data_IF_689209783724
#
_entry.id   IF_689209783724
#
_cell.length_a   1.000
_cell.length_b   1.000
_cell.length_c   1.000
_cell.angle_alpha   90.00
_cell.angle_beta   90.00
_cell.angle_gamma   90.00
#
_symmetry.space_group_name_H-M   'P 1'
#
loop_
_entity.id
_entity.type
_entity.pdbx_description
1 polymer ?
#
# COMPACT_ATOMS: atom_id res chain seq x y z
N UNK A 1 8.00 8.82 -17.79
CA UNK A 1 8.03 9.67 -16.49
C UNK A 1 6.14 9.60 -16.67
N UNK A 2 5.44 8.99 -16.25
CA UNK A 2 3.81 8.14 -16.53
C UNK A 2 2.94 9.92 -15.07
N UNK A 3 2.12 9.59 -15.76
CA UNK A 3 0.63 10.04 -14.92
C UNK A 3 0.41 9.42 -13.71
N UNK A 4 0.98 8.22 -13.62
CA UNK A 4 0.81 7.42 -12.26
C UNK A 4 2.26 7.32 -11.58
N UNK A 5 3.38 7.85 -11.89
CA UNK A 5 4.71 8.58 -10.97
C UNK A 5 3.99 9.81 -10.03
N UNK A 6 3.08 10.98 -10.82
CA UNK A 6 3.14 11.51 -10.10
C UNK A 6 1.90 11.85 -8.77
N UNK A 7 1.31 10.67 -9.21
CA UNK A 7 0.70 9.45 -7.91
C UNK A 7 0.78 9.12 -6.86
N UNK A 8 2.33 8.75 -7.55
CA UNK A 8 3.47 8.19 -6.37
C UNK A 8 3.99 9.09 -5.39
N UNK A 9 4.95 9.83 -6.19
CA UNK A 9 5.57 11.12 -5.69
C UNK A 9 4.82 12.02 -4.39
N UNK A 10 2.84 12.04 -4.68
CA UNK A 10 2.35 12.85 -4.17
C UNK A 10 2.67 12.49 -2.60
N UNK A 11 2.61 11.79 -2.13
CA UNK A 11 2.79 10.88 -0.46
C UNK A 11 3.58 11.20 -0.38
N UNK A 12 5.50 11.41 -1.41
CA UNK A 12 6.31 11.49 -0.85
C UNK A 12 6.67 13.36 -0.38
N UNK A 13 5.74 13.49 -0.64
CA UNK A 13 5.33 15.30 -1.04
C UNK A 13 4.81 15.58 0.12
N UNK A 14 3.76 15.57 0.56
CA UNK A 14 2.65 15.41 1.77
C UNK A 14 3.21 14.43 2.77
N UNK A 15 4.20 13.84 2.71
CA UNK A 15 4.94 12.98 4.05
C UNK A 15 6.10 14.00 4.54
N UNK A 16 6.44 14.42 3.48
CA UNK A 16 7.92 15.60 4.53
C UNK A 16 6.93 16.88 4.73
N UNK A 17 6.05 17.54 3.51
CA UNK A 17 5.67 19.08 4.09
C UNK A 17 4.55 18.83 5.52
N UNK A 18 4.07 17.57 5.58
CA UNK A 18 3.07 16.90 6.73
C UNK A 18 3.71 16.37 8.01
N UNK A 19 4.73 15.99 7.75
CA UNK A 19 5.85 15.26 8.51
C UNK A 19 6.41 16.46 9.31
N UNK A 20 7.00 17.37 8.66
CA UNK A 20 7.35 18.94 9.23
C UNK A 20 6.38 19.39 10.58
N UNK A 21 5.08 19.89 10.00
CA UNK A 21 4.02 20.09 11.34
C UNK A 21 3.84 19.16 12.20
N UNK A 22 3.98 17.95 11.90
CA UNK A 22 3.71 17.02 12.85
C UNK A 22 4.42 16.71 14.11
N UNK A 23 5.63 16.55 13.34
CA UNK A 23 6.96 16.03 14.44
C UNK A 23 7.54 14.69 14.29
N UNK A 24 8.55 14.36 14.77
CA UNK A 24 9.11 12.96 15.06
C UNK A 24 8.13 12.10 15.77
N UNK A 25 7.79 12.37 16.42
CA UNK A 25 7.36 11.46 17.92
C UNK A 25 5.87 10.54 16.80
N UNK A 26 4.80 11.59 16.31
CA UNK A 26 3.83 11.42 15.89
C UNK A 26 3.90 10.65 14.49
N UNK A 27 4.83 11.26 13.82
CA UNK A 27 5.12 10.51 12.73
C UNK A 27 5.96 8.98 12.73
N UNK A 28 6.65 9.03 13.65
CA UNK A 28 7.12 7.22 14.20
C UNK A 28 6.05 6.91 14.53
N UNK A 29 4.84 6.68 15.06
CA UNK A 29 3.67 6.34 15.02
C UNK A 29 2.57 5.85 13.68
N UNK A 30 2.92 6.62 13.04
CA UNK A 30 2.19 6.44 11.87
C UNK A 30 2.91 5.51 11.31
N UNK A 31 4.49 5.48 11.18
CA UNK A 31 5.61 4.67 10.72
C UNK A 31 5.19 3.27 10.91
N UNK A 32 5.24 3.21 12.57
CA UNK A 32 4.90 2.05 13.08
C UNK A 32 3.66 1.15 12.84
N UNK A 33 2.73 1.78 12.58
CA UNK A 33 1.09 1.77 12.63
C UNK A 33 1.70 1.49 10.94
N UNK A 34 2.07 1.76 9.64
CA UNK A 34 2.02 1.50 8.59
C UNK A 34 2.98 -0.25 8.55
N UNK A 35 3.82 0.12 9.38
CA UNK A 35 4.96 -1.19 9.14
C UNK A 35 4.06 -2.61 9.88
N UNK A 36 3.29 -2.43 10.86
CA UNK A 36 2.00 -3.17 11.36
C UNK A 36 1.40 -3.84 10.30
N UNK A 37 0.75 -2.59 9.56
CA UNK A 37 -0.47 -3.16 8.94
C UNK A 37 -0.02 -4.00 7.67
N UNK A 38 0.92 -3.69 7.57
CA UNK A 38 1.97 -4.24 6.19
C UNK A 38 2.78 -5.88 7.00
N UNK A 39 2.61 -6.07 7.91
CA UNK A 39 3.15 -7.08 8.45
C UNK A 39 1.64 -8.46 8.82
N UNK A 40 1.05 -7.58 9.09
CA UNK A 40 -0.28 -8.23 9.78
C UNK A 40 -1.51 -8.33 8.94
N UNK A 41 -1.78 -7.34 7.58
CA UNK A 41 -2.95 -7.11 7.21
C UNK A 41 -3.36 -8.03 6.40
N UNK A 42 -2.58 -9.24 5.53
CA UNK A 42 -3.01 -10.24 4.93
C UNK A 42 -4.21 -10.96 6.28
N UNK A 43 -3.95 -11.31 7.04
CA UNK A 43 -4.38 -11.75 8.12
C UNK A 43 -5.80 -10.98 8.55
N UNK A 44 -5.40 -9.90 8.80
CA UNK A 44 -6.61 -8.93 9.29
C UNK A 44 -7.65 -8.65 8.70
N UNK A 45 -7.00 -8.68 6.99
CA UNK A 45 -7.53 -7.81 5.77
C UNK A 45 -9.46 -8.80 6.26
N UNK A 46 -8.73 -9.62 5.75
CA UNK A 46 -9.89 -11.30 5.84
C UNK A 46 -11.02 -10.75 7.05
N UNK A 47 -9.90 -10.95 8.05
CA UNK A 47 -11.35 -10.56 9.78
C UNK A 47 -12.06 -8.94 9.66
N UNK A 48 -11.58 -7.73 8.76
CA UNK A 48 -12.34 -6.86 8.61
C UNK A 48 -13.29 -7.06 8.15
N UNK A 49 -12.79 -7.60 6.32
CA UNK A 49 -14.03 -7.41 5.70
C UNK A 49 -15.11 -8.55 5.65
N UNK A 50 -14.99 -9.66 6.56
CA UNK A 50 -16.21 -10.39 7.37
C UNK A 50 -16.44 -9.85 8.35
N UNK A 51 -15.91 -8.96 9.07
CA UNK A 51 -17.07 -8.65 10.23
C UNK A 51 -17.32 -7.29 9.83
N UNK A 52 -17.66 -6.84 8.85
CA UNK A 52 -18.15 -5.62 8.02
C UNK A 52 -19.21 -6.17 6.75
N UNK A 53 -19.51 -7.47 6.71
CA UNK A 53 -20.19 -8.51 6.11
C UNK A 53 -20.37 -7.89 4.35
N UNK A 54 -18.93 -7.72 4.12
CA UNK A 54 -18.93 -6.95 2.49
C UNK A 54 -18.23 -8.82 1.84
N UNK A 55 -19.09 -9.17 0.94
CA UNK A 55 -18.66 -10.30 -0.17
C UNK A 55 -18.32 -9.99 -1.18
N UNK A 56 -16.58 -10.05 -1.55
CA UNK A 56 -15.89 -9.73 -2.25
C UNK A 56 -15.86 -11.01 -3.24
N UNK A 57 -15.70 -10.68 -4.40
CA UNK A 57 -15.51 -12.25 -5.09
C UNK A 57 -14.06 -12.41 -5.88
N UNK A 58 -13.67 -11.66 -5.05
CA UNK A 58 -11.69 -11.94 -5.61
C UNK A 58 -10.81 -11.52 -3.90
N UNK A 59 -10.24 -12.44 -3.88
CA UNK A 59 -9.33 -12.25 -2.67
C UNK A 59 -8.55 -11.68 -2.74
N UNK A 60 -8.29 -11.27 -4.58
CA UNK A 60 -7.29 -9.66 -4.59
C UNK A 60 -8.26 -8.36 -3.93
N UNK A 61 -9.76 -8.40 -3.96
CA UNK A 61 -10.25 -7.57 -3.26
C UNK A 61 -11.03 -7.59 -2.53
N UNK A 62 -10.44 -8.90 -1.72
CA UNK A 62 -10.48 -8.48 0.05
C UNK A 62 -8.84 -8.26 0.98
N UNK A 63 -8.15 -8.56 0.24
CA UNK A 63 -6.67 -8.05 0.38
C UNK A 63 -6.75 -6.48 0.29
N UNK A 64 -6.50 -5.71 -0.94
CA UNK A 64 -7.14 -4.72 -1.38
C UNK A 64 -7.73 -3.64 -0.21
N UNK A 65 -9.07 -3.71 -0.12
CA UNK A 65 -9.87 -3.24 0.83
C UNK A 65 -9.96 -3.45 2.23
N UNK A 66 -9.49 -4.31 2.55
CA UNK A 66 -9.13 -5.02 3.65
C UNK A 66 -7.87 -3.80 4.33
N UNK A 67 -6.83 -4.07 3.70
CA UNK A 67 -5.50 -2.69 4.20
C UNK A 67 -5.88 -1.41 3.92
N UNK A 68 -6.64 -0.72 2.85
CA UNK A 68 -7.21 0.37 2.85
C UNK A 68 -7.78 0.46 3.87
N UNK A 69 -9.19 -0.23 4.04
CA UNK A 69 -9.71 -0.12 6.26
C UNK A 69 -9.19 -0.14 6.90
N UNK A 70 -7.56 -0.93 6.98
CA UNK A 70 -6.81 -1.00 8.19
C UNK A 70 -5.60 0.26 8.43
N UNK A 71 -5.50 0.82 7.27
CA UNK A 71 -4.98 2.18 7.37
C UNK A 71 -5.46 3.21 7.66
N UNK A 72 -7.11 3.16 7.07
CA UNK A 72 -7.80 4.52 7.74
C UNK A 72 -8.56 4.33 8.99
N UNK A 73 -8.51 3.01 9.37
CA UNK A 73 -8.98 2.96 10.99
C UNK A 73 -7.51 2.74 11.81
N UNK A 74 -6.11 2.60 11.51
CA UNK A 74 -4.97 2.83 11.97
C UNK A 74 -4.56 4.26 11.91
N UNK A 75 -4.91 5.45 10.95
CA UNK A 75 -4.69 6.39 11.34
C UNK A 75 -5.78 7.56 12.13
N UNK A 76 -7.47 7.01 12.04
CA UNK A 76 -7.65 7.62 13.19
C UNK A 76 -7.52 6.98 14.13
N UNK A 77 -7.19 6.16 14.82
CA UNK A 77 -6.57 5.75 16.05
C UNK A 77 -5.44 6.29 16.19
N UNK A 78 -4.06 6.50 15.77
CA UNK A 78 -3.02 7.18 16.29
C UNK A 78 -3.58 8.94 16.29
N UNK A 79 -4.40 9.64 15.37
CA UNK A 79 -5.08 10.78 15.17
C UNK A 79 -5.63 11.22 17.02
N UNK A 80 -6.54 9.84 17.36
CA UNK A 80 -6.60 10.05 18.34
C UNK A 80 -6.00 9.94 19.79
N UNK A 81 -4.99 8.69 19.76
CA UNK A 81 -3.99 8.77 21.03
C UNK A 81 -3.02 8.87 20.87
N UNK A 82 -2.24 9.80 19.84
CA UNK A 82 -1.20 10.44 19.81
C UNK A 82 -0.81 11.23 20.71
N UNK A 83 -1.92 12.03 21.34
CA UNK A 83 -1.81 12.67 22.74
C UNK A 83 -1.07 12.35 23.76
N UNK A 84 -1.98 11.23 23.69
CA UNK A 84 -1.10 9.62 25.56
C UNK A 84 0.16 9.38 25.16
N UNK A 85 0.63 9.16 23.80
CA UNK A 85 1.76 8.80 23.75
C UNK A 85 2.77 9.65 23.56
N UNK A 86 2.50 10.87 23.04
CA UNK A 86 2.85 12.58 22.95
C UNK A 86 3.54 12.73 24.29
N UNK A 87 2.77 12.61 25.26
CA UNK A 87 2.84 12.83 26.92
C UNK A 87 3.86 11.70 27.42
N UNK A 88 3.71 10.67 27.06
CA UNK A 88 4.84 9.30 27.04
C UNK A 88 6.28 9.70 27.08
N UNK A 89 6.21 9.65 26.00
CA UNK A 89 7.30 9.71 24.98
C UNK A 89 8.40 11.34 25.50
N UNK A 90 7.26 12.50 25.62
CA UNK A 90 7.96 13.84 26.26
C UNK A 90 8.57 13.68 27.72
N UNK A 91 8.12 12.76 28.07
CA UNK A 91 8.86 12.87 29.51
C UNK A 91 9.87 11.35 29.80
N UNK A 92 9.84 10.59 29.07
CA UNK A 92 10.97 9.37 28.70
C UNK A 92 12.16 10.22 27.57
N UNK A 93 12.02 10.95 26.74
CA UNK A 93 13.28 11.83 26.06
C UNK A 93 13.48 12.94 26.98
N UNK A 94 13.01 13.90 27.86
CA UNK A 94 13.24 15.00 28.46
C UNK A 94 12.76 15.73 27.93
N UNK A 95 11.82 15.82 27.09
CA UNK A 95 11.64 16.88 26.13
C UNK A 95 12.47 16.95 24.73
N UNK A 96 12.35 16.14 23.58
CA UNK A 96 13.56 16.48 22.17
C UNK A 96 12.74 17.90 22.38
N UNK A 97 13.85 18.54 21.94
CA UNK A 97 14.12 19.70 21.64
C UNK A 97 13.19 20.55 20.72
N UNK A 98 12.30 21.19 20.25
CA UNK A 98 11.17 21.29 19.52
C UNK A 98 11.57 21.38 18.08
N UNK A 99 12.67 22.11 17.94
CA UNK A 99 13.78 22.17 16.67
C UNK A 99 14.20 20.55 16.23
N UNK A 100 14.56 19.11 16.80
CA UNK A 100 14.71 18.26 16.77
C UNK A 100 13.64 17.57 16.43
N UNK A 101 12.67 17.57 17.25
CA UNK A 101 11.53 16.95 16.96
C UNK A 101 10.93 17.50 14.90
N UNK A 102 10.84 19.21 14.90
CA UNK A 102 10.65 19.37 13.78
C UNK A 102 11.22 18.36 12.51
N UNK A 103 12.38 18.56 12.72
CA UNK A 103 13.27 18.62 12.00
C UNK A 103 13.67 17.07 11.51
N UNK A 104 13.50 16.15 12.71
CA UNK A 104 13.27 14.93 12.90
C UNK A 104 12.08 14.58 12.03
N UNK A 105 11.02 15.32 12.36
CA UNK A 105 9.79 14.82 11.51
C UNK A 105 10.00 15.15 10.22
N UNK A 106 10.60 15.73 9.15
CA UNK A 106 10.84 16.17 8.12
C UNK A 106 11.33 14.54 7.27
N UNK A 107 12.21 14.32 7.94
CA UNK A 107 12.85 12.94 7.91
C UNK A 107 12.03 11.90 7.72
N UNK A 108 11.25 11.81 9.47
CA UNK A 108 10.50 10.24 9.04
C UNK A 108 8.98 10.67 8.28
N UNK A 109 8.45 11.91 7.68
CA UNK A 109 7.52 12.56 6.77
C UNK A 109 8.34 11.72 5.66
N UNK A 110 9.68 11.74 4.91
CA UNK A 110 9.79 11.40 4.05
C UNK A 110 9.86 9.86 4.35
N UNK A 111 10.06 8.76 5.39
CA UNK A 111 10.44 8.07 5.36
C UNK A 111 8.46 7.57 5.15
N UNK A 112 7.95 7.92 5.94
CA UNK A 112 6.42 7.85 5.95
C UNK A 112 5.54 7.67 4.63
N UNK A 113 6.11 9.03 3.89
CA UNK A 113 5.95 9.15 2.44
C UNK A 113 6.32 8.07 1.92
N UNK A 114 7.41 7.64 1.19
CA UNK A 114 8.24 6.36 0.72
C UNK A 114 6.98 5.12 1.13
N UNK A 115 7.28 4.82 2.64
CA UNK A 115 6.34 3.18 2.73
C UNK A 115 4.85 3.25 1.98
N UNK A 116 3.68 4.52 1.82
CA UNK A 116 2.79 4.82 1.37
C UNK A 116 2.84 4.59 0.14
N UNK A 117 3.49 5.00 -0.42
CA UNK A 117 4.18 4.77 -2.10
C UNK A 117 4.38 2.99 -2.01
N UNK A 118 4.70 2.87 -0.84
CA UNK A 118 5.15 1.02 -1.42
C UNK A 118 3.86 0.55 -1.61
N UNK A 119 3.15 1.00 -0.76
CA UNK A 119 1.85 0.47 -0.02
C UNK A 119 1.18 0.54 -1.20
N UNK A 120 1.08 1.54 -2.21
CA UNK A 120 0.19 1.95 -3.43
C UNK A 120 0.62 1.30 -4.56
N UNK A 121 1.99 0.86 -4.37
CA UNK A 121 2.61 0.03 -5.43
C UNK A 121 1.80 -1.94 -5.26
N UNK A 122 2.29 -1.79 -3.67
CA UNK A 122 2.04 -3.29 -3.81
C UNK A 122 0.39 -3.19 -3.86
N UNK A 123 -0.82 -2.55 -3.88
CA UNK A 123 -1.92 -3.08 -3.88
C UNK A 123 -2.03 -2.41 -5.38
N UNK A 124 -1.79 -2.02 -5.98
CA UNK A 124 -1.65 -2.20 -7.95
C UNK A 124 -1.50 -3.08 -8.12
N UNK A 125 -0.16 -3.43 -7.88
CA UNK A 125 0.82 -4.79 -8.25
C UNK A 125 -0.28 -6.21 -8.07
N UNK A 126 -0.48 -5.92 -6.97
CA UNK A 126 -1.56 -7.22 -6.22
C UNK A 126 -3.02 -7.19 -7.84
N UNK A 127 -3.88 -6.00 -7.46
CA UNK A 127 -4.70 -6.26 -8.26
C UNK A 127 -5.14 -6.45 -9.73
N UNK A 128 -3.33 -5.80 -9.89
CA UNK A 128 -2.50 -6.07 -11.54
C UNK A 128 -2.92 -7.94 -12.00
N UNK A 129 -2.63 -8.56 -10.84
CA UNK A 129 -1.76 -9.83 -11.02
C UNK A 129 -1.94 -11.08 -10.15
N UNK A 130 -2.86 -10.24 -9.56
CA UNK A 130 -3.57 -12.05 -8.76
C UNK A 130 -4.79 -12.75 -9.92
N UNK A 131 -4.17 -14.09 -9.99
CA UNK A 131 -5.15 -15.38 -11.03
C UNK A 131 -6.62 -15.17 -10.27
N UNK A 132 -7.63 -15.21 -11.20
CA UNK A 132 -9.32 -15.35 -10.83
C UNK A 132 -9.38 -17.02 -10.24
N UNK A 133 -10.05 -17.23 -9.55
CA UNK A 133 -10.40 -18.54 -9.05
C UNK A 133 -11.33 -19.51 -10.03
N UNK A 134 -11.89 -18.74 -11.20
CA UNK A 134 -12.99 -18.65 -11.95
C UNK A 134 -13.10 -19.20 -13.52
N UNK A 135 -11.67 -20.01 -14.13
CA UNK A 135 -11.66 -20.27 -14.93
C UNK A 135 -11.89 -22.27 -15.29
N UNK A 136 -13.39 -22.11 -14.53
CA UNK A 136 -13.81 -23.95 -14.82
C UNK A 136 -15.74 -23.40 -15.05
N UNK A 137 -16.21 -22.97 -16.21
CA UNK A 137 -17.33 -22.46 -16.62
C UNK A 137 -17.76 -22.38 -18.12
N UNK A 138 -17.91 -23.24 -19.09
CA UNK A 138 -18.48 -23.23 -20.14
C UNK A 138 -19.54 -21.72 -19.85
N UNK A 139 -19.89 -20.67 -20.62
CA UNK A 139 -20.83 -19.93 -20.75
C UNK A 139 -21.69 -20.13 -21.84
N UNK A 140 -22.68 -20.83 -21.15
CA UNK A 140 -24.69 -21.33 -22.32
C UNK A 140 -24.47 -19.39 -22.25
N UNK A 141 -25.11 -19.70 -23.44
CA UNK A 141 -25.35 -17.80 -23.99
C UNK A 141 -26.79 -17.42 -22.70
N UNK A 142 -26.53 -17.06 -22.12
CA UNK A 142 -27.71 -16.01 -21.31
C UNK A 142 -27.28 -14.32 -21.09
N UNK A 143 -28.42 -13.63 -20.26
CA UNK A 143 -27.80 -12.25 -19.82
C UNK A 143 -26.67 -11.66 -19.22
N UNK A 144 -27.04 -12.73 -18.09
CA UNK A 144 -25.96 -13.06 -17.50
C UNK A 144 -24.79 -13.53 -17.79
N UNK A 145 -24.22 -14.47 -18.66
CA UNK A 145 -22.95 -14.41 -19.21
C UNK A 145 -23.11 -13.35 -20.36
N UNK A 146 -23.79 -12.43 -20.65
CA UNK A 146 -23.29 -11.52 -21.71
C UNK A 146 -22.70 -10.14 -20.59
N UNK A 147 -23.50 -10.00 -19.48
CA UNK A 147 -23.16 -9.05 -18.10
C UNK A 147 -21.41 -9.63 -17.46
N UNK A 148 -21.60 -10.72 -17.88
CA UNK A 148 -20.02 -11.36 -17.02
C UNK A 148 -19.19 -11.34 -18.04
N UNK A 149 -19.32 -11.41 -19.11
CA UNK A 149 -18.62 -11.05 -20.43
C UNK A 149 -18.14 -9.20 -20.43
N UNK A 150 -19.35 -8.64 -19.97
CA UNK A 150 -18.65 -7.12 -20.44
C UNK A 150 -17.84 -7.03 -18.95
N UNK A 151 -18.14 -7.26 -18.40
CA UNK A 151 -17.29 -7.16 -16.34
C UNK A 151 -16.48 -7.49 -16.92
N UNK A 152 -15.85 -8.80 -17.09
CA UNK A 152 -14.44 -9.68 -17.43
C UNK A 152 -13.50 -9.13 -18.11
N UNK A 153 -14.57 -8.76 -19.61
CA UNK A 153 -13.77 -7.34 -20.71
C UNK A 153 -13.26 -5.87 -19.88
N UNK A 154 -14.18 -5.38 -18.98
CA UNK A 154 -13.91 -4.26 -18.59
C UNK A 154 -12.54 -4.17 -17.28
N UNK A 155 -12.79 -5.49 -16.46
CA UNK A 155 -11.53 -6.33 -15.88
C UNK A 155 -10.23 -6.25 -16.27
N UNK A 156 -10.35 -6.76 -17.60
CA UNK A 156 -9.28 -7.20 -18.28
C UNK A 156 -8.49 -6.11 -19.17
N UNK A 157 -9.35 -5.42 -19.47
CA UNK A 157 -8.61 -3.81 -19.82
C UNK A 157 -8.18 -2.79 -18.67
N UNK A 158 -9.05 -3.02 -17.72
CA UNK A 158 -8.44 -2.10 -16.46
C UNK A 158 -7.11 -2.97 -16.01
N UNK A 159 -6.84 -3.86 -15.56
CA UNK A 159 -5.51 -4.62 -15.61
C UNK A 159 -4.49 -4.48 -16.26
N UNK A 160 -5.16 -4.79 -17.61
CA UNK A 160 -3.78 -4.35 -18.76
C UNK A 160 -3.77 -2.80 -19.02
N UNK A 161 -4.46 -1.59 -18.16
CA UNK A 161 -3.78 -0.20 -18.12
C UNK A 161 -2.90 -0.55 -16.89
N UNK A 162 -3.56 -1.08 -15.95
CA UNK A 162 -2.41 -1.29 -14.64
C UNK A 162 -0.84 -1.96 -14.87
N UNK A 163 -1.14 -2.58 -15.74
CA UNK A 163 0.18 -3.20 -16.17
C UNK A 163 1.33 -2.20 -16.54
N UNK A 164 0.55 -1.10 -17.88
CA UNK A 164 0.96 -0.77 -18.68
C UNK A 164 1.85 0.41 -17.56
N UNK A 165 0.84 1.01 -16.86
CA UNK A 165 1.27 2.34 -15.76
C UNK A 165 2.47 2.05 -14.81
N UNK A 166 2.34 0.68 -14.46
CA UNK A 166 3.73 -0.26 -13.59
C UNK A 166 4.78 -0.09 -13.91
N UNK A 167 4.70 -1.01 -15.03
CA UNK A 167 5.96 -1.26 -16.16
C UNK A 167 6.41 0.42 -16.36
N UNK A 168 6.03 0.91 -16.96
CA UNK A 168 6.43 2.52 -17.43
C UNK A 168 7.33 3.55 -16.40
N UNK A 169 6.70 3.30 -15.20
CA UNK A 169 6.67 3.82 -13.91
C UNK A 169 7.87 4.34 -13.51
N UNK A 170 8.77 5.11 -13.47
CA UNK A 170 10.03 5.33 -12.74
C UNK A 170 9.63 4.85 -11.04
N UNK A 171 8.78 5.61 -10.55
CA UNK A 171 8.74 5.33 -8.80
C UNK A 171 8.04 4.17 -8.45
N UNK A 172 7.58 3.27 -9.71
CA UNK A 172 7.49 1.71 -9.20
C UNK A 172 8.97 0.80 -8.91
N UNK A 173 9.86 1.59 -10.16
CA UNK A 173 11.27 1.14 -10.71
C UNK A 173 12.04 1.15 -9.09
N UNK A 174 11.91 2.51 -8.22
CA UNK A 174 12.57 3.14 -7.35
C UNK A 174 12.42 2.32 -5.85
N UNK A 175 10.68 2.18 -6.16
CA UNK A 175 10.40 0.96 -4.80
C UNK A 175 10.93 -0.57 -5.05
N UNK A 176 10.95 -1.19 -6.37
CA UNK A 176 11.59 -2.24 -6.36
C UNK A 176 13.17 -1.73 -6.33
N UNK A 177 14.04 -1.13 -6.33
CA UNK A 177 15.14 -1.25 -6.03
C UNK A 177 15.56 -0.77 -5.22
N UNK A 178 14.82 -0.23 -4.14
CA UNK A 178 14.55 -0.12 -2.60
C UNK A 178 14.36 -1.28 -2.22
N UNK A 179 13.49 -2.32 -2.71
CA UNK A 179 13.21 -3.48 -1.82
C UNK A 179 14.17 -4.61 -1.74
N UNK A 180 15.29 -4.15 -3.10
CA UNK A 180 16.15 -4.93 -3.88
C UNK A 180 17.49 -4.75 -2.41
N UNK A 181 17.79 -3.32 -2.20
CA UNK A 181 18.52 -3.01 -1.39
C UNK A 181 18.52 -3.27 -0.40
N UNK A 182 17.27 -3.26 0.47
CA UNK A 182 17.20 -3.68 1.47
C UNK A 182 16.94 -4.87 1.51
N UNK A 183 16.99 -6.10 0.60
CA UNK A 183 16.55 -7.42 0.49
C UNK A 183 15.75 -8.26 1.84
N UNK A 184 16.03 -9.66 2.59
CA UNK A 184 15.00 -9.80 3.41
C UNK A 184 14.27 -8.84 4.36
N UNK A 185 15.43 -8.09 5.26
CA UNK A 185 14.40 -6.74 5.68
C UNK A 185 13.40 -6.25 5.54
N UNK A 186 13.10 -5.98 4.37
CA UNK A 186 12.40 -5.48 3.55
C UNK A 186 11.17 -6.28 3.41
N UNK A 187 11.33 -7.74 3.07
CA UNK A 187 10.36 -8.33 2.27
C UNK A 187 10.16 -8.66 3.55
N UNK A 188 10.36 -9.10 4.97
CA UNK A 188 10.04 -9.39 5.82
C UNK A 188 8.74 -8.68 6.15
N UNK A 189 8.71 -7.28 6.14
CA UNK A 189 7.60 -6.03 6.27
C UNK A 189 6.70 -6.38 5.24
N UNK A 190 7.11 -7.05 4.20
CA UNK A 190 6.21 -6.99 3.28
C UNK A 190 5.08 -8.55 3.21
N UNK A 191 4.06 -8.94 3.29
CA UNK A 191 3.59 -10.10 3.19
C UNK A 191 3.74 -10.74 1.64
N UNK A 192 3.80 -11.76 1.92
CA UNK A 192 3.93 -12.37 0.86
C UNK A 192 3.76 -12.68 -0.82
N UNK A 193 2.35 -12.85 -0.37
CA UNK A 193 1.19 -12.07 -1.49
C UNK A 193 1.42 -10.97 -2.64
N UNK A 194 2.16 -10.04 -1.76
CA UNK A 194 2.27 -9.19 -2.19
C UNK A 194 4.18 -8.61 -2.71
N UNK A 195 5.12 -9.87 -2.29
CA UNK A 195 6.11 -10.06 -2.99
C UNK A 195 6.08 -10.46 -4.07
N UNK A 196 5.56 -11.35 -4.32
CA UNK A 196 4.79 -12.73 -5.36
C UNK A 196 4.41 -10.97 -6.65
N UNK A 197 3.43 -10.63 -5.96
CA UNK A 197 3.42 -9.60 -7.36
C UNK A 197 4.44 -8.36 -7.51
N UNK A 198 4.78 -7.89 -6.96
CA UNK A 198 5.96 -7.42 -6.90
C UNK A 198 7.57 -8.03 -7.92
N UNK A 199 7.73 -9.22 -7.01
CA UNK A 199 8.62 -9.81 -8.77
C UNK A 199 7.96 -10.25 -9.94
N UNK A 200 6.64 -10.40 -9.85
CA UNK A 200 6.13 -10.12 -11.54
C UNK A 200 6.15 -8.99 -11.82
N UNK A 201 6.10 -7.75 -11.21
CA UNK A 201 6.19 -6.35 -12.10
C UNK A 201 7.24 -6.21 -12.16
N UNK A 202 8.72 -6.90 -11.78
CA UNK A 202 9.88 -6.93 -11.95
C UNK A 202 10.04 -7.33 -13.24
N UNK A 203 10.09 -8.72 -12.97
CA UNK A 203 10.04 -9.40 -14.62
C UNK A 203 9.69 -8.54 -15.85
N UNK A 204 8.05 -7.77 -15.64
CA UNK A 204 7.54 -7.59 -17.15
C UNK A 204 8.07 -6.41 -17.43
N UNK A 205 8.66 -5.43 -16.44
CA UNK A 205 10.15 -4.72 -16.38
C UNK A 205 11.03 -4.85 -17.42
N UNK A 206 11.49 -5.65 -16.59
CA UNK A 206 12.67 -6.25 -17.54
C UNK A 206 12.53 -6.72 -19.12
N UNK A 207 11.29 -7.17 -19.10
CA UNK A 207 11.30 -8.02 -20.40
C UNK A 207 10.79 -6.97 -21.30
N UNK A 208 10.75 -5.25 -21.25
CA UNK A 208 9.74 -4.40 -21.92
C UNK A 208 11.34 -3.37 -22.60
N UNK A 209 12.40 -3.90 -22.08
CA UNK A 209 13.67 -3.00 -22.31
C UNK A 209 14.48 -3.96 -23.46
#
# INVERSE_FOLDING_TARGET
>A
MNWYDWVLIAPIVLGVILGFRVGLVKNVLYIVLVAVTMIVGGYLSQIIVDAIGLELESDGLVTVIGYGLLLIGGFLSVQLFSGVVQAIVSKLTFGIGDRVNQVGGLVSGLILGFLITTVIVNITARWTYTPDEDEEGRLEISEEAIAKMFENSLKDTSREAADLVIRESVMVGVVIDVKDLLGGEFIGMIPGEFSDSLDIAQQRREDSD
#
